data_IF_882629382557
#
_entry.id   IF_882629382557
#
_cell.length_a   1.000
_cell.length_b   1.000
_cell.length_c   1.000
_cell.angle_alpha   90.00
_cell.angle_beta   90.00
_cell.angle_gamma   90.00
#
_symmetry.space_group_name_H-M   'P 1'
#
loop_
_entity.id
_entity.type
_entity.pdbx_description
1 polymer ?
#
# COMPACT_ATOMS: atom_id res chain seq x y z
N UNK A 1 -4.67 -3.73 6.70
CA UNK A 1 -3.54 -2.85 5.74
C UNK A 1 -2.20 -3.04 5.37
N UNK A 2 -2.17 -3.05 4.43
CA UNK A 2 -0.12 -3.72 3.97
C UNK A 2 -0.63 -2.94 2.54
N UNK A 3 0.53 -1.69 2.20
CA UNK A 3 1.02 -1.40 1.07
C UNK A 3 2.57 -2.05 1.09
N UNK A 4 2.83 -2.40 -0.29
CA UNK A 4 3.80 -2.60 -0.29
C UNK A 4 4.46 -2.23 -2.06
N UNK A 5 5.62 -2.06 -1.92
CA UNK A 5 5.84 -1.39 -3.35
C UNK A 5 7.07 -2.24 -3.91
N UNK A 6 7.80 -2.83 -4.52
CA UNK A 6 8.73 -3.90 -5.20
C UNK A 6 9.55 -2.83 -6.15
N UNK A 7 10.88 -3.25 -6.36
CA UNK A 7 11.96 -2.79 -6.95
C UNK A 7 11.20 -2.84 -8.68
N UNK A 8 11.89 -1.84 -9.32
CA UNK A 8 12.00 -1.89 -10.98
C UNK A 8 13.34 -1.36 -11.32
N UNK A 9 13.75 -1.60 -12.31
CA UNK A 9 14.87 -0.96 -13.40
C UNK A 9 14.52 0.40 -13.17
N UNK A 10 15.57 1.16 -12.52
CA UNK A 10 15.70 2.73 -11.82
C UNK A 10 15.57 2.96 -10.66
N UNK A 11 15.07 3.98 -10.51
CA UNK A 11 14.99 4.60 -9.00
C UNK A 11 13.51 4.70 -8.66
N UNK A 12 12.50 3.63 -8.52
CA UNK A 12 11.53 3.21 -8.27
C UNK A 12 11.44 3.15 -6.64
N UNK A 13 10.47 3.77 -5.69
CA UNK A 13 10.40 3.72 -4.49
C UNK A 13 9.93 2.41 -3.81
N UNK A 14 10.68 2.45 -2.94
CA UNK A 14 10.73 0.07 -2.69
C UNK A 14 10.23 0.36 -1.02
N UNK A 15 9.36 0.26 -0.74
CA UNK A 15 8.97 0.07 1.03
C UNK A 15 7.86 -0.98 1.11
N UNK A 16 7.72 -0.76 2.69
CA UNK A 16 6.77 -1.51 3.10
C UNK A 16 5.76 -1.37 4.13
N UNK A 17 4.78 -0.65 4.16
CA UNK A 17 3.66 -0.33 5.17
C UNK A 17 2.77 -1.35 5.86
N UNK A 18 2.99 -1.53 6.94
CA UNK A 18 1.71 -2.45 7.50
C UNK A 18 0.72 -1.44 8.39
N UNK A 19 -0.35 -1.40 8.24
CA UNK A 19 -1.54 -0.82 9.47
C UNK A 19 -2.19 -1.66 10.31
N UNK A 20 -1.79 -2.14 11.36
CA UNK A 20 -2.41 -2.69 12.50
C UNK A 20 -3.23 -2.23 12.81
N UNK A 21 -4.65 -3.09 13.13
CA UNK A 21 -6.07 -2.87 14.22
C UNK A 21 -5.94 -2.05 15.06
N UNK A 22 -4.64 -2.40 15.65
CA UNK A 22 -4.36 -1.51 17.20
C UNK A 22 -4.25 -0.16 16.48
N UNK A 23 -3.86 0.61 15.17
CA UNK A 23 -3.32 2.05 15.25
C UNK A 23 -1.93 1.86 14.77
N UNK A 24 -1.55 0.86 15.28
CA UNK A 24 0.28 0.87 14.66
C UNK A 24 0.52 0.73 13.23
N UNK A 25 1.65 1.88 13.04
CA UNK A 25 1.41 1.66 11.08
C UNK A 25 3.08 1.60 11.70
N UNK A 26 3.43 0.65 10.92
CA UNK A 26 5.46 0.62 10.52
C UNK A 26 5.69 0.57 9.23
N UNK A 27 6.52 1.35 9.02
CA UNK A 27 6.94 1.57 7.59
C UNK A 27 8.09 1.18 7.22
N UNK A 28 8.64 0.53 6.14
CA UNK A 28 9.82 -0.27 6.45
C UNK A 28 10.53 1.00 4.85
N UNK A 29 11.44 1.61 4.76
CA UNK A 29 11.51 2.30 3.88
C UNK A 29 13.10 1.16 3.02
N UNK A 30 12.98 1.31 2.06
CA UNK A 30 14.16 -0.04 1.41
C UNK A 30 14.96 0.90 0.83
N UNK A 31 14.75 1.21 -0.17
CA UNK A 31 15.48 2.48 -1.69
C UNK A 31 14.62 3.53 -2.52
N UNK A 32 15.28 4.60 -2.85
CA UNK A 32 14.45 5.57 -3.03
C UNK A 32 13.00 6.19 -2.16
N UNK A 33 13.63 6.17 -1.08
CA UNK A 33 11.83 6.68 -0.34
C UNK A 33 12.62 7.77 0.54
N UNK A 34 11.89 8.79 0.95
CA UNK A 34 12.31 9.84 1.54
C UNK A 34 12.99 9.52 3.28
N UNK A 35 12.59 7.92 3.67
CA UNK A 35 12.87 7.70 4.62
C UNK A 35 13.08 6.02 4.52
N UNK A 36 14.63 6.27 5.32
CA UNK A 36 14.83 4.28 4.96
C UNK A 36 15.40 4.36 6.22
N UNK A 37 15.18 2.57 6.31
CA UNK A 37 14.83 2.26 7.60
C UNK A 37 13.60 1.57 8.09
N UNK A 38 13.25 1.25 9.44
CA UNK A 38 12.11 1.17 10.36
C UNK A 38 11.70 2.29 10.29
N UNK A 39 10.11 3.20 10.62
CA UNK A 39 9.87 3.82 11.26
C UNK A 39 8.22 3.58 11.59
N UNK A 40 7.32 4.19 13.03
CA UNK A 40 6.11 3.71 12.97
C UNK A 40 5.51 5.26 13.29
N UNK A 41 4.68 4.89 13.36
CA UNK A 41 3.55 5.88 14.00
C UNK A 41 1.88 5.57 14.38
N UNK A 42 1.75 5.91 15.27
CA UNK A 42 0.76 5.98 16.03
C UNK A 42 -1.09 6.73 15.45
N UNK A 43 -1.32 5.72 14.85
CA UNK A 43 -3.01 5.93 13.78
C UNK A 43 -3.88 6.35 14.55
N UNK A 44 -4.44 7.43 14.85
CA UNK A 44 -6.05 7.52 15.60
C UNK A 44 -6.93 6.93 14.70
N UNK A 45 -7.93 6.31 15.36
CA UNK A 45 -9.35 5.54 15.23
C UNK A 45 -9.79 6.24 13.88
N UNK A 46 -9.81 7.89 13.72
CA UNK A 46 -10.49 8.82 12.90
C UNK A 46 -10.10 8.58 11.25
N UNK A 47 -8.42 8.39 11.99
CA UNK A 47 -7.90 8.25 10.52
C UNK A 47 -8.23 6.82 10.03
N UNK A 48 -8.03 5.62 10.67
CA UNK A 48 -8.41 4.61 10.38
C UNK A 48 -9.51 4.18 9.50
N UNK A 49 -10.92 4.92 10.16
CA UNK A 49 -11.79 5.00 9.79
C UNK A 49 -12.06 5.40 7.95
N UNK A 50 -11.49 6.95 7.70
CA UNK A 50 -11.12 7.28 6.62
C UNK A 50 -10.56 6.13 5.61
N UNK A 51 -9.35 5.58 5.93
CA UNK A 51 -8.62 4.52 5.38
C UNK A 51 -9.75 3.25 4.58
N UNK A 52 -10.87 3.02 5.89
CA UNK A 52 -11.61 2.18 5.42
C UNK A 52 -13.10 2.47 4.64
N UNK A 53 -13.45 3.67 4.26
CA UNK A 53 -14.14 4.35 3.61
C UNK A 53 -13.28 4.71 2.03
N UNK A 54 -12.16 4.83 2.05
CA UNK A 54 -11.45 4.52 1.21
C UNK A 54 -11.33 3.45 0.07
N UNK A 55 -11.12 2.46 0.92
CA UNK A 55 -10.98 0.62 0.42
C UNK A 55 -12.76 0.72 -0.41
N UNK A 56 -13.45 1.31 0.83
CA UNK A 56 -15.24 0.29 0.33
C UNK A 56 -15.57 1.41 -1.17
N UNK A 57 -14.90 2.93 -1.11
CA UNK A 57 -15.43 3.58 -2.00
C UNK A 57 -14.32 3.23 -3.68
N UNK A 58 -13.55 2.55 -3.48
CA UNK A 58 -12.72 1.88 -4.48
C UNK A 58 -13.43 0.57 -5.07
N UNK A 59 -14.47 0.28 -4.14
CA UNK A 59 -15.20 -0.99 -4.54
C UNK A 59 -13.85 -2.37 -4.45
N UNK A 60 -12.47 -2.09 -3.44
CA UNK A 60 -11.67 -2.80 -3.42
C UNK A 60 -11.97 -4.65 -3.64
N UNK A 61 -12.96 -5.35 -2.86
CA UNK A 61 -13.32 -6.79 -2.69
C UNK A 61 -13.52 -7.23 -3.93
N UNK A 62 -14.26 -6.07 -4.98
CA UNK A 62 -14.66 -6.66 -6.23
C UNK A 62 -13.77 -6.55 -6.93
N UNK A 63 -12.36 -6.12 -7.22
CA UNK A 63 -11.31 -6.50 -7.93
C UNK A 63 -10.85 -7.42 -7.87
N UNK A 64 -10.25 -7.52 -9.22
CA UNK A 64 -9.33 -9.11 -9.53
C UNK A 64 -7.92 -8.56 -8.46
N UNK A 65 -7.35 -10.55 -8.82
CA UNK A 65 -6.36 -10.47 -7.43
C UNK A 65 -5.26 -9.91 -7.99
N UNK A 66 -4.68 -9.67 -9.22
CA UNK A 66 -3.78 -9.53 -9.64
C UNK A 66 -4.02 -8.42 -11.37
N UNK A 67 -3.47 -7.55 -11.33
CA UNK A 67 -3.71 -6.59 -12.60
C UNK A 67 -2.25 -6.61 -13.67
N UNK A 68 -1.80 -6.77 -14.68
CA UNK A 68 -3.04 -7.43 -15.51
C UNK A 68 -3.43 -8.86 -15.34
N UNK A 69 -4.30 -8.80 -15.58
CA UNK A 69 -5.29 -10.58 -15.11
C UNK A 69 -4.43 -11.50 -15.50
N UNK A 70 -3.96 -11.21 -16.56
CA UNK A 70 -2.95 -12.12 -17.56
C UNK A 70 -1.48 -12.15 -17.48
N UNK A 71 -0.65 -13.07 -17.69
CA UNK A 71 0.42 -12.31 -18.00
C UNK A 71 1.39 -11.61 -18.80
N UNK A 72 0.70 -11.32 -19.55
CA UNK A 72 0.76 -9.85 -20.75
C UNK A 72 1.88 -9.00 -20.12
N UNK A 73 1.96 -8.82 -19.02
CA UNK A 73 3.05 -7.68 -18.84
C UNK A 73 4.70 -7.67 -18.96
N UNK A 74 5.21 -6.87 -19.54
CA UNK A 74 6.91 -7.05 -19.15
C UNK A 74 7.39 -7.40 -17.90
N UNK A 75 7.98 -8.46 -17.62
CA UNK A 75 9.06 -9.50 -16.60
C UNK A 75 9.33 -8.02 -15.29
N UNK A 76 9.77 -6.87 -15.99
CA UNK A 76 10.51 -5.93 -15.25
C UNK A 76 9.41 -5.00 -14.50
N UNK A 77 8.48 -4.97 -14.57
CA UNK A 77 7.47 -4.01 -14.08
C UNK A 77 7.28 -4.06 -12.46
N UNK A 78 7.68 -2.81 -11.94
CA UNK A 78 7.42 -2.75 -9.99
C UNK A 78 5.70 -3.33 -10.14
N UNK A 79 5.98 -3.95 -8.88
CA UNK A 79 4.62 -4.17 -8.51
C UNK A 79 4.11 -3.30 -7.25
N UNK A 80 2.90 -3.37 -6.99
CA UNK A 80 2.27 -2.71 -5.67
C UNK A 80 1.23 -3.85 -5.14
N UNK A 81 1.76 -3.97 -4.10
CA UNK A 81 1.03 -5.32 -3.43
C UNK A 81 -0.04 -4.61 -1.98
N UNK A 82 -1.18 -4.51 -2.32
CA UNK A 82 -1.84 -4.02 -1.34
C UNK A 82 -3.07 -4.87 -0.54
N UNK A 83 -2.40 -5.48 0.45
CA UNK A 83 -3.41 -6.21 1.37
C UNK A 83 -4.09 -5.36 2.19
N UNK A 84 -5.85 -5.88 2.48
CA UNK A 84 -6.77 -4.91 3.14
C UNK A 84 -7.84 -6.49 3.86
N UNK A 85 -7.73 -5.63 5.46
CA UNK A 85 -8.95 -7.05 5.59
C UNK A 85 -10.01 -6.15 6.50
N UNK A 86 -11.23 -6.75 6.52
CA UNK A 86 -12.40 -6.06 7.23
C UNK A 86 -12.92 -7.10 7.94
N UNK A 87 -13.37 -7.02 9.23
CA UNK A 87 -14.01 -8.25 9.58
C UNK A 87 -13.36 -9.61 9.27
N UNK A 88 -13.89 -10.89 8.50
CA UNK A 88 -13.77 -11.60 8.33
C UNK A 88 -13.31 -12.04 7.25
N UNK A 89 -13.41 -10.89 6.40
CA UNK A 89 -13.32 -10.33 4.66
C UNK A 89 -11.59 -9.78 4.37
N UNK A 90 -11.03 -10.85 3.83
CA UNK A 90 -9.25 -10.22 3.15
C UNK A 90 -9.21 -10.70 1.81
N UNK A 91 -7.95 -9.89 1.38
CA UNK A 91 -8.22 -9.80 0.24
C UNK A 91 -6.49 -9.31 -0.17
N UNK A 92 -5.59 -9.95 -0.83
CA UNK A 92 -4.44 -9.00 -1.58
C UNK A 92 -4.57 -9.03 -2.86
N UNK A 93 -4.15 -7.67 -3.47
CA UNK A 93 -4.22 -7.34 -4.96
C UNK A 93 -2.85 -6.93 -5.33
N UNK A 94 -2.09 -7.47 -6.19
CA UNK A 94 -0.81 -7.68 -6.77
C UNK A 94 -1.60 -7.08 -8.15
N UNK A 95 -0.34 -5.66 -7.91
CA UNK A 95 -0.75 -4.61 -9.05
C UNK A 95 0.49 -4.12 -9.90
N UNK A 96 0.58 -4.85 -11.38
CA UNK A 96 1.96 -4.36 -11.54
C UNK A 96 1.81 -3.04 -12.46
N UNK A 97 0.60 -2.14 -12.21
CA UNK A 97 0.48 -1.12 -12.91
C UNK A 97 0.10 -0.93 -14.47
N UNK A 98 -0.25 -2.62 -14.74
CA UNK A 98 -0.20 -2.93 -16.29
C UNK A 98 -2.05 -2.68 -16.70
N UNK A 99 -2.75 -2.19 -17.20
CA UNK A 99 -4.54 -2.21 -17.34
C UNK A 99 -4.88 -2.03 -15.96
N UNK A 100 -4.40 -1.39 -15.32
CA UNK A 100 -4.70 -1.23 -14.05
C UNK A 100 -6.21 -0.47 -13.99
N UNK A 101 -7.48 -0.78 -12.94
CA UNK A 101 -8.86 0.25 -12.99
C UNK A 101 -8.12 1.41 -12.42
N UNK A 102 -8.92 2.51 -12.87
CA UNK A 102 -8.35 4.28 -11.98
C UNK A 102 -8.74 4.16 -10.31
N UNK A 103 -10.16 3.39 -10.40
CA UNK A 103 -10.17 3.39 -8.93
C UNK A 103 -9.04 2.52 -7.83
N UNK A 104 -7.90 1.37 -8.58
CA UNK A 104 -7.29 0.86 -7.73
C UNK A 104 -6.22 1.76 -7.81
N UNK A 105 -6.02 2.60 -9.42
CA UNK A 105 -4.16 3.48 -9.10
C UNK A 105 -4.53 4.42 -8.26
N UNK A 106 -5.97 5.17 -8.14
CA UNK A 106 -6.06 6.25 -7.16
C UNK A 106 -6.40 5.77 -5.75
N UNK A 107 -6.88 4.78 -4.94
CA UNK A 107 -6.47 4.00 -4.11
C UNK A 107 -4.96 4.12 -3.78
N UNK A 108 -4.28 3.35 -4.39
CA UNK A 108 -2.93 2.80 -4.13
C UNK A 108 -2.04 4.84 -3.58
N UNK A 109 -2.67 5.21 -4.58
CA UNK A 109 -2.02 7.13 -4.97
C UNK A 109 -1.95 7.39 -3.56
N UNK A 110 -3.45 7.53 -3.25
CA UNK A 110 -4.35 7.82 -1.66
C UNK A 110 -3.45 7.36 -0.27
N UNK A 111 -2.93 6.19 -0.84
CA UNK A 111 -2.55 5.39 0.79
C UNK A 111 -0.96 6.01 0.40
N UNK A 112 -0.85 6.03 -0.40
CA UNK A 112 0.86 6.41 -0.35
C UNK A 112 1.76 7.73 0.00
N UNK A 113 0.43 8.23 -0.40
CA UNK A 113 0.57 10.08 0.41
C UNK A 113 0.17 10.26 1.42
N UNK A 114 -1.01 9.36 2.05
CA UNK A 114 -1.17 9.62 3.63
C UNK A 114 -0.20 8.82 3.74
N UNK A 115 0.67 7.77 4.40
CA UNK A 115 1.79 6.97 4.74
C UNK A 115 2.65 8.41 4.88
N UNK A 116 2.73 8.84 3.75
CA UNK A 116 4.38 10.06 3.47
C UNK A 116 3.83 10.95 4.48
N UNK A 117 2.50 11.54 4.70
CA UNK A 117 2.54 12.81 5.65
C UNK A 117 2.29 12.08 7.01
N UNK A 118 2.48 10.98 7.69
CA UNK A 118 2.29 10.41 9.15
C UNK A 118 3.54 11.10 9.53
N UNK A 119 3.50 11.66 10.93
CA UNK A 119 4.77 11.70 12.16
C UNK A 119 5.71 10.01 12.28
N UNK A 120 6.32 9.56 11.45
CA UNK A 120 6.99 8.72 11.14
C UNK A 120 8.36 9.26 12.28
N UNK A 121 8.41 8.11 13.38
CA UNK A 121 9.43 8.31 14.25
C UNK A 121 10.36 6.82 14.59
N UNK A 122 11.64 6.99 13.99
CA UNK A 122 12.76 5.81 13.89
C UNK A 122 12.45 4.91 15.13
N UNK A 123 12.50 3.80 15.11
CA UNK A 123 12.23 2.36 15.21
C UNK A 123 13.21 2.08 16.34
N UNK A 124 14.69 2.44 15.68
CA UNK A 124 15.62 2.73 16.85
C UNK A 124 15.78 3.54 17.71
N UNK A 125 15.97 3.02 19.03
CA UNK A 125 15.73 3.91 19.87
C UNK A 125 16.51 3.93 20.83
#
# INVERSE_FOLDING_TARGET
MMLERTPCFGACPVFKATLYQNGLLIYEGKRFTLKTGCFYARVPKKEMNKLNKWFADAGFFNLKDQYPENDVAPTDLPSCNLFFNKGNAQKTINDKNWNTPEPLTRLESKLETWINIQNLQSCDK
#
